data_IF_370980083520
#
_entry.id   IF_370980083520
#
_cell.length_a   1.000
_cell.length_b   1.000
_cell.length_c   1.000
_cell.angle_alpha   90.00
_cell.angle_beta   90.00
_cell.angle_gamma   90.00
#
_symmetry.space_group_name_H-M   'P 1'
#
loop_
_entity.id
_entity.type
_entity.pdbx_description
1 polymer ?
#
# COMPACT_ATOMS: atom_id res chain seq x y z
N UNK A 1 -11.04 0.94 4.87
CA UNK A 1 -10.49 1.87 4.94
C UNK A 1 -8.42 1.50 5.44
N UNK A 2 -7.83 2.06 5.74
CA UNK A 2 -6.89 2.26 6.63
C UNK A 2 -6.44 2.57 7.78
N UNK A 3 -5.47 1.63 8.33
CA UNK A 3 -5.32 2.07 9.99
C UNK A 3 -4.31 3.29 9.85
N UNK A 4 -5.26 4.56 10.35
CA UNK A 4 -4.65 5.87 11.16
C UNK A 4 -2.84 5.89 11.74
N UNK A 5 -2.44 4.95 12.56
CA UNK A 5 -1.49 5.05 13.05
C UNK A 5 -0.44 4.01 12.05
N UNK A 6 -0.68 3.11 11.49
CA UNK A 6 0.52 2.62 10.75
C UNK A 6 0.22 3.49 9.23
N UNK A 7 -0.83 4.20 8.96
CA UNK A 7 -0.46 5.26 7.86
C UNK A 7 0.17 6.29 8.39
N UNK A 8 0.31 6.59 9.64
CA UNK A 8 1.37 8.11 10.29
C UNK A 8 2.73 7.55 10.30
N UNK A 9 2.94 6.52 11.06
CA UNK A 9 4.24 5.83 11.05
C UNK A 9 4.73 5.38 9.59
N UNK A 10 4.41 4.94 8.76
CA UNK A 10 4.31 4.33 7.53
C UNK A 10 4.97 5.60 6.88
N UNK A 11 3.71 6.51 6.00
CA UNK A 11 4.32 8.16 5.94
C UNK A 11 5.41 8.70 6.42
N UNK A 12 5.65 8.97 7.49
CA UNK A 12 6.59 9.79 8.51
C UNK A 12 8.24 9.02 8.47
N UNK A 13 8.19 7.93 8.22
CA UNK A 13 9.29 7.54 8.06
C UNK A 13 9.59 7.40 6.70
N UNK A 14 8.59 7.07 5.83
CA UNK A 14 9.23 6.89 4.48
C UNK A 14 9.43 8.00 3.73
N UNK A 15 8.53 9.56 4.34
CA UNK A 15 8.92 10.74 3.48
C UNK A 15 10.05 11.80 4.13
N UNK A 16 11.41 10.82 4.98
CA UNK A 16 11.99 11.56 5.43
C UNK A 16 12.95 11.24 4.78
N UNK A 17 12.94 10.10 3.99
CA UNK A 17 13.80 9.43 2.75
C UNK A 17 13.77 9.09 1.73
N UNK A 18 12.26 9.27 1.22
CA UNK A 18 12.00 9.28 -0.30
C UNK A 18 10.57 10.15 -0.43
N UNK A 19 11.03 10.85 -1.96
CA UNK A 19 9.69 11.46 -2.71
C UNK A 19 8.35 10.57 -2.17
N UNK A 20 7.53 10.49 -2.16
CA UNK A 20 6.42 9.46 -1.68
C UNK A 20 5.02 9.69 -3.00
N UNK A 21 4.48 8.89 -3.51
CA UNK A 21 3.48 9.15 -3.98
C UNK A 21 2.23 8.12 -3.23
N UNK A 22 1.23 8.62 -2.90
CA UNK A 22 0.02 7.77 -2.40
C UNK A 22 -0.54 7.62 -3.57
N UNK A 23 -1.25 6.59 -3.43
CA UNK A 23 -2.12 5.39 -4.41
C UNK A 23 -3.23 5.06 -4.04
N UNK A 24 -4.49 5.12 -4.54
CA UNK A 24 -5.40 4.16 -4.08
C UNK A 24 -6.50 3.59 -5.60
N UNK A 25 -7.22 2.99 -5.04
CA UNK A 25 -8.18 2.35 -6.24
C UNK A 25 -9.14 3.71 -6.08
N UNK A 26 -9.10 3.96 -7.66
CA UNK A 26 -9.58 4.63 -8.24
C UNK A 26 -9.55 6.13 -7.78
N UNK A 27 -8.26 6.50 -7.29
CA UNK A 27 -7.37 7.65 -7.10
C UNK A 27 -8.80 8.26 -5.63
N UNK A 28 -9.78 7.68 -5.00
CA UNK A 28 -10.49 7.86 -4.12
C UNK A 28 -9.63 8.77 -2.24
N UNK A 29 -9.97 9.41 -2.23
CA UNK A 29 -9.58 9.99 -0.55
C UNK A 29 -8.80 8.81 -0.13
N UNK A 30 -8.02 9.04 1.14
CA UNK A 30 -8.22 7.91 2.06
C UNK A 30 -8.84 7.97 3.09
N UNK A 31 -9.57 6.90 3.22
CA UNK A 31 -10.70 6.63 4.44
C UNK A 31 -9.76 6.00 5.63
N UNK A 32 -9.86 6.66 6.70
CA UNK A 32 -8.50 6.01 7.41
C UNK A 32 -9.95 5.69 9.29
N UNK A 33 -9.26 4.55 8.87
CA UNK A 33 -9.98 3.95 10.28
C UNK A 33 -9.17 3.91 11.66
N UNK A 34 -9.40 3.66 12.79
CA UNK A 34 -8.74 3.60 14.30
C UNK A 34 -8.27 5.26 14.36
N UNK A 35 -9.15 6.48 13.83
CA UNK A 35 -8.38 7.94 14.26
C UNK A 35 -9.27 7.82 15.75
N UNK A 36 -7.92 8.37 16.09
CA UNK A 36 -7.96 8.56 17.87
C UNK A 36 -7.40 9.76 17.98
N UNK A 37 -7.49 10.44 19.34
CA UNK A 37 -7.10 11.81 20.13
C UNK A 37 -5.36 11.32 19.74
N UNK A 38 -4.49 10.39 19.70
CA UNK A 38 -2.99 10.31 19.57
C UNK A 38 -2.70 11.11 17.83
N UNK A 39 -3.80 10.38 17.14
CA UNK A 39 -3.16 11.11 15.22
C UNK A 39 -4.46 11.76 15.23
N UNK A 40 -5.43 12.28 15.83
CA UNK A 40 -6.00 12.68 15.09
C UNK A 40 -5.64 14.38 14.51
N UNK A 41 -4.86 15.11 15.14
CA UNK A 41 -4.08 16.04 14.85
C UNK A 41 -3.26 15.72 13.37
N UNK A 42 -2.35 15.13 13.74
CA UNK A 42 -2.05 14.95 12.34
C UNK A 42 -2.49 14.45 10.64
N UNK A 43 -3.62 13.87 11.50
CA UNK A 43 -4.73 13.24 10.17
C UNK A 43 -5.31 14.00 9.28
N UNK A 44 -5.86 15.05 10.68
CA UNK A 44 -6.29 16.80 9.87
C UNK A 44 -5.32 16.98 9.01
N UNK A 45 -4.00 17.30 9.90
CA UNK A 45 -2.66 18.15 9.02
C UNK A 45 -2.54 17.76 7.59
N UNK A 46 -2.35 16.03 7.68
CA UNK A 46 -2.46 15.31 6.39
C UNK A 46 -3.30 16.06 4.96
N UNK A 47 -4.44 15.63 5.52
CA UNK A 47 -5.61 16.20 4.15
C UNK A 47 -5.35 17.34 3.68
N UNK A 48 -4.93 18.52 4.18
CA UNK A 48 -4.34 19.19 3.86
C UNK A 48 -3.21 19.29 3.00
N UNK A 49 -2.31 18.40 2.75
CA UNK A 49 -0.96 17.97 1.91
C UNK A 49 -1.88 17.67 0.44
N UNK A 50 -1.13 17.78 -0.25
CA UNK A 50 -0.89 17.19 -1.69
C UNK A 50 -0.93 16.14 -1.58
N UNK A 51 -0.58 15.33 -0.63
CA UNK A 51 -0.16 13.66 -0.64
C UNK A 51 -1.85 13.60 -0.30
N UNK A 52 -2.79 14.16 0.36
CA UNK A 52 -4.05 13.62 0.19
C UNK A 52 -5.05 13.15 -0.51
N UNK A 53 -4.54 14.32 -2.18
CA UNK A 53 -5.09 13.90 -3.19
C UNK A 53 -4.64 12.34 -4.12
N UNK A 54 -4.94 11.20 -3.65
CA UNK A 54 -3.87 10.25 -4.23
C UNK A 54 -4.07 9.80 -5.49
N UNK A 55 -2.95 9.57 -6.51
CA UNK A 55 -3.28 9.05 -7.53
C UNK A 55 -4.16 8.08 -7.60
N UNK A 56 -4.61 7.60 -9.25
CA UNK A 56 -5.37 6.59 -9.62
C UNK A 56 -4.45 5.22 -9.36
N UNK A 57 -4.49 4.03 -8.33
CA UNK A 57 -3.86 2.72 -8.66
C UNK A 57 -3.54 2.43 -10.40
N UNK A 58 -4.93 2.57 -10.71
CA UNK A 58 -4.78 2.52 -12.13
C UNK A 58 -4.04 2.75 -13.25
N UNK A 59 -3.44 3.58 -12.81
CA UNK A 59 -2.52 4.71 -13.37
C UNK A 59 -1.45 4.73 -13.20
N UNK A 60 -0.54 3.59 -12.64
CA UNK A 60 0.52 3.63 -11.57
C UNK A 60 1.53 2.94 -12.32
N UNK A 61 2.42 3.30 -12.56
CA UNK A 61 3.70 2.66 -13.80
C UNK A 61 4.32 2.05 -12.42
N UNK A 62 4.64 0.71 -12.35
CA UNK A 62 5.78 0.36 -11.21
C UNK A 62 7.39 0.68 -11.40
N UNK A 63 7.54 0.62 -12.93
CA UNK A 63 8.59 0.69 -13.29
C UNK A 63 9.01 2.60 -12.61
N UNK A 64 8.18 3.43 -12.14
CA UNK A 64 8.73 4.55 -11.68
C UNK A 64 9.00 4.66 -10.61
N UNK A 65 8.98 3.31 -9.96
CA UNK A 65 9.34 3.77 -8.55
C UNK A 65 10.50 2.98 -7.88
N UNK A 66 11.06 3.01 -7.12
CA UNK A 66 11.77 2.22 -6.38
C UNK A 66 11.66 1.08 -5.15
N UNK A 67 10.50 1.68 -4.60
CA UNK A 67 9.55 0.81 -3.40
C UNK A 67 8.33 0.50 -3.45
N UNK A 68 7.61 -0.20 -2.84
CA UNK A 68 6.44 -0.64 -2.39
C UNK A 68 6.03 -0.36 -0.93
N UNK A 69 5.35 0.16 -0.39
CA UNK A 69 4.81 0.31 1.03
C UNK A 69 3.38 -0.14 0.61
N UNK A 70 3.13 -0.77 1.30
CA UNK A 70 1.22 -0.85 1.90
C UNK A 70 1.19 -1.05 3.34
N UNK A 71 0.90 0.20 3.81
CA UNK A 71 0.68 0.07 5.60
C UNK A 71 -1.22 -0.70 5.80
N UNK A 72 -0.79 -1.01 7.40
CA UNK A 72 -1.94 -1.70 7.78
C UNK A 72 -3.25 -1.02 7.24
N UNK A 73 -3.64 -2.18 6.47
CA UNK A 73 -5.32 -1.50 5.95
C UNK A 73 -6.26 -2.67 5.67
N UNK A 74 -7.20 -2.57 6.71
CA UNK A 74 -7.86 -3.70 6.79
C UNK A 74 -8.88 -3.58 5.74
N UNK A 75 -8.88 -2.49 4.94
CA UNK A 75 -10.04 -2.67 3.34
C UNK A 75 -9.44 -3.28 2.64
N UNK A 76 -7.58 -3.78 2.24
CA UNK A 76 -6.97 -4.46 1.32
C UNK A 76 -7.22 -5.92 1.01
N UNK A 77 -8.08 -5.98 1.94
CA UNK A 77 -8.53 -7.51 2.02
C UNK A 77 -10.33 -7.72 0.51
N UNK A 78 -10.54 -6.75 0.82
CA UNK A 78 -12.10 -6.01 -0.36
C UNK A 78 -11.53 -5.32 -1.56
N UNK A 79 -10.65 -4.65 -1.63
CA UNK A 79 -10.08 -3.94 -2.75
C UNK A 79 -9.16 -4.52 -3.51
N UNK A 80 -8.02 -4.47 -2.83
CA UNK A 80 -6.59 -4.33 -2.86
C UNK A 80 -6.22 -6.41 -3.84
N UNK A 81 -6.61 -7.04 -2.78
CA UNK A 81 -6.70 -8.38 -2.71
C UNK A 81 -7.28 -9.26 -3.98
N UNK A 82 -7.56 -8.06 -4.90
CA UNK A 82 -8.45 -8.72 -6.59
C UNK A 82 -7.70 -8.08 -7.00
N UNK A 83 -7.28 -6.89 -6.65
CA UNK A 83 -6.54 -5.75 -7.64
C UNK A 83 -5.83 -6.46 -9.16
N UNK A 84 -6.06 -6.73 -10.25
CA UNK A 84 -5.38 -6.54 -11.20
C UNK A 84 -4.51 -5.86 -11.63
N UNK A 85 -4.75 -4.45 -11.22
CA UNK A 85 -3.41 -3.53 -11.19
C UNK A 85 -2.11 -3.67 -10.89
N UNK A 86 -2.82 -3.98 -9.24
CA UNK A 86 -1.78 -4.33 -8.18
C UNK A 86 -0.97 -5.31 -8.54
N UNK A 87 -1.43 -6.42 -9.01
CA UNK A 87 -1.10 -7.62 -9.20
C UNK A 87 -0.03 -6.98 -10.23
N UNK A 88 0.03 -6.37 -11.27
CA UNK A 88 1.05 -6.17 -11.97
C UNK A 88 2.17 -5.26 -11.96
N UNK A 89 2.06 -4.19 -10.62
CA UNK A 89 2.92 -3.37 -10.15
C UNK A 89 3.47 -4.71 -9.18
N UNK A 90 3.11 -5.69 -8.62
CA UNK A 90 3.92 -6.77 -7.69
C UNK A 90 4.65 -7.50 -8.62
N UNK A 91 4.20 -7.60 -9.72
CA UNK A 91 4.90 -8.76 -10.65
C UNK A 91 6.68 -8.16 -11.04
N UNK A 92 6.22 -6.50 -11.57
CA UNK A 92 7.43 -5.93 -11.75
C UNK A 92 8.12 -5.67 -10.41
N UNK A 93 8.04 -5.37 -9.68
CA UNK A 93 8.98 -5.64 -8.29
C UNK A 93 9.36 -6.64 -7.94
N UNK A 94 8.86 -7.62 -8.44
CA UNK A 94 9.47 -9.18 -7.96
C UNK A 94 10.07 -9.43 -8.81
N UNK A 95 10.14 -9.71 -10.33
CA UNK A 95 11.09 -9.60 -11.48
C UNK A 95 12.11 -8.61 -11.30
N UNK A 96 11.92 -7.36 -10.98
CA UNK A 96 13.41 -6.44 -10.68
C UNK A 96 13.68 -6.61 -9.48
N UNK A 97 13.34 -7.44 -8.67
CA UNK A 97 14.06 -7.33 -7.31
C UNK A 97 13.77 -6.30 -6.39
N UNK A 98 12.61 -5.41 -6.77
CA UNK A 98 12.44 -4.40 -5.97
C UNK A 98 11.76 -4.08 -4.33
N UNK A 99 12.11 -3.67 -3.37
CA UNK A 99 11.61 -4.01 -2.57
C UNK A 99 9.76 -3.53 -1.98
N UNK A 100 9.37 -4.60 -1.83
CA UNK A 100 7.97 -4.52 -1.01
C UNK A 100 7.75 -4.71 0.65
N UNK A 101 6.98 -3.65 1.02
CA UNK A 101 6.85 -3.48 2.25
C UNK A 101 5.39 -4.06 2.74
N UNK A 102 5.02 -4.66 3.22
CA UNK A 102 3.21 -5.00 3.56
C UNK A 102 3.30 -5.20 4.96
N UNK A 103 2.45 -4.30 5.22
CA UNK A 103 1.83 -4.12 6.85
C UNK A 103 1.06 -4.97 7.38
N UNK A 104 0.47 -5.83 8.33
CA UNK A 104 -0.62 -5.86 8.84
C UNK A 104 -1.41 -6.64 8.35
N UNK A 105 -2.76 -6.19 8.13
CA UNK A 105 -3.85 -6.27 6.82
C UNK A 105 -3.30 -6.29 5.54
N UNK A 106 -2.70 -5.10 5.20
CA UNK A 106 -1.97 -4.60 4.13
C UNK A 106 -1.06 -5.77 3.33
N UNK A 107 -0.59 -7.03 3.97
CA UNK A 107 -0.22 -8.11 3.27
C UNK A 107 -1.38 -8.75 2.09
N UNK A 108 -2.60 -8.55 2.81
CA UNK A 108 -3.84 -9.44 2.14
C UNK A 108 -3.71 -8.67 0.74
N UNK A 109 -2.78 -7.62 0.38
CA UNK A 109 -2.80 -6.78 -0.85
C UNK A 109 -2.24 -7.92 -2.06
N UNK A 110 -0.99 -8.72 -1.11
CA UNK A 110 0.07 -9.66 -1.95
C UNK A 110 -0.61 -10.85 -2.81
N UNK A 111 -2.14 -11.14 -2.00
CA UNK A 111 -2.74 -12.20 -2.82
C UNK A 111 -3.42 -12.26 -3.85
N UNK A 112 -3.30 -10.60 -4.95
CA UNK A 112 -3.56 -10.64 -6.29
C UNK A 112 -2.42 -10.62 -7.11
N UNK A 113 -1.44 -11.10 -6.24
CA UNK A 113 -0.39 -11.53 -7.73
C UNK A 113 -0.17 -13.16 -7.97
N UNK A 114 -0.46 -13.23 -9.28
CA UNK A 114 0.14 -14.49 -10.16
C UNK A 114 0.56 -14.72 -11.24
N UNK A 115 1.77 -15.28 -11.26
CA UNK A 115 2.20 -16.04 -12.29
C UNK A 115 1.35 -16.32 -13.59
N UNK A 116 1.88 -16.25 -14.53
CA UNK A 116 0.97 -17.28 -15.79
C UNK A 116 0.49 -18.60 -15.66
N UNK A 117 1.65 -19.51 -14.88
CA UNK A 117 1.05 -20.78 -14.55
C UNK A 117 -0.03 -20.72 -13.05
N UNK A 118 -0.62 -20.05 -12.55
CA UNK A 118 -1.09 -19.43 -11.53
C UNK A 118 -0.56 -19.58 -10.16
N UNK A 119 0.99 -19.41 -10.15
CA UNK A 119 1.87 -20.03 -9.18
C UNK A 119 1.27 -18.46 -8.53
N UNK A 120 1.40 -18.28 -7.31
CA UNK A 120 1.71 -17.34 -6.57
C UNK A 120 3.10 -16.54 -6.66
N UNK A 121 3.34 -15.55 -6.85
CA UNK A 121 4.57 -14.74 -7.19
C UNK A 121 5.44 -14.82 -6.06
N UNK A 122 5.00 -14.42 -4.92
CA UNK A 122 5.76 -15.05 -3.59
C UNK A 122 5.58 -16.01 -3.20
N UNK A 123 5.40 -17.18 -3.54
CA UNK A 123 5.87 -18.38 -3.47
C UNK A 123 7.33 -19.10 -2.80
N UNK A 124 7.54 -19.91 -1.41
CA UNK A 124 8.69 -19.60 -0.85
C UNK A 124 9.23 -18.52 -0.27
N UNK A 125 8.76 -17.32 -0.10
CA UNK A 125 8.75 -16.44 1.20
C UNK A 125 8.22 -16.84 1.82
N UNK A 126 9.10 -15.81 3.22
CA UNK A 126 8.72 -16.10 4.84
C UNK A 126 7.70 -14.94 4.82
N UNK A 127 6.73 -14.93 5.13
CA UNK A 127 6.02 -13.67 5.60
C UNK A 127 5.55 -13.44 7.17
N UNK A 128 5.00 -12.19 7.56
CA UNK A 128 4.25 -12.31 8.58
C UNK A 128 3.21 -11.28 8.02
N UNK A 129 1.83 -11.60 8.99
CA UNK A 129 0.62 -10.73 8.81
C UNK A 129 -0.29 -10.66 10.36
N UNK A 130 -1.46 -10.13 10.23
CA UNK A 130 -1.86 -10.12 11.52
C UNK A 130 -2.48 -11.61 12.15
N UNK A 131 -2.27 -11.80 13.29
CA UNK A 131 -2.68 -13.05 14.34
C UNK A 131 -4.48 -12.76 14.69
#
# INVERSE_FOLDING_TARGET
GVSAQSFLHCFTLASSAFNLQVATPGGKPIDFVDVNEGNMRWIQDFRMKSYANPAKLESIDGARYHALLIPNCPGAMTDLANSGYLAKILQHFSTESKPICAVGQGVAALCCATNEDKSWVFQGYSLTGVS
#
